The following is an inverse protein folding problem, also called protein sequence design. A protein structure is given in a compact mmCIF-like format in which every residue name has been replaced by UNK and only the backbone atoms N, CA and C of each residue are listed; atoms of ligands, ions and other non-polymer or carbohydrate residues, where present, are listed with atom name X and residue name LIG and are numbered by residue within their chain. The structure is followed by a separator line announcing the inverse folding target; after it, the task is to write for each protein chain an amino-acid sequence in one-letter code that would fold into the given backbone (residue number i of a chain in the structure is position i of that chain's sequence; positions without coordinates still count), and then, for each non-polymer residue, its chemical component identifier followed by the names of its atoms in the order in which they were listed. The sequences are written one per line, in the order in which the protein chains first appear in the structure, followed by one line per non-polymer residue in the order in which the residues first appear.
data_IF_956212509228
#
_entry.id   IF_956212509228
#
_cell.length_a   1.000
_cell.length_b   1.000
_cell.length_c   1.000
_cell.angle_alpha   90.00
_cell.angle_beta   90.00
_cell.angle_gamma   90.00
#
_symmetry.space_group_name_H-M   'P 1'
#
loop_
_entity.id
_entity.type
_entity.pdbx_description
1 polymer ?
#
# COMPACT_ATOMS: atom_id res chain seq x y z
N UNK A 1 15.09 0.40 13.10
CA UNK A 1 16.67 0.01 13.06
C UNK A 1 17.63 -0.02 13.92
N UNK A 2 17.92 1.32 14.62
CA UNK A 2 19.26 1.72 15.23
C UNK A 2 19.07 0.56 16.66
N UNK A 3 18.07 0.61 17.37
CA UNK A 3 17.44 -0.14 18.01
C UNK A 3 17.22 -1.64 18.41
N UNK A 4 17.66 -2.17 17.10
CA UNK A 4 17.75 -3.72 16.29
C UNK A 4 18.65 -4.13 15.85
N UNK A 5 19.93 -3.47 16.21
CA UNK A 5 21.33 -3.52 15.61
C UNK A 5 21.19 -3.53 14.02
N UNK A 6 20.61 -2.64 13.30
CA UNK A 6 20.79 -2.60 12.00
C UNK A 6 20.03 -3.50 11.42
N UNK A 7 19.21 -4.76 11.97
CA UNK A 7 18.37 -5.63 11.05
C UNK A 7 16.73 -5.16 11.49
N UNK A 8 16.04 -4.60 10.86
CA UNK A 8 14.86 -4.26 10.97
C UNK A 8 13.83 -4.41 10.07
N UNK A 9 13.11 -5.31 9.88
CA UNK A 9 12.17 -5.77 9.08
C UNK A 9 11.03 -4.46 8.81
N UNK A 10 11.20 -3.16 9.31
CA UNK A 10 9.95 -2.74 8.93
C UNK A 10 10.39 -1.39 8.43
N UNK A 11 11.61 -1.26 7.91
CA UNK A 11 12.48 -0.31 6.64
C UNK A 11 14.03 -0.82 6.75
N UNK A 12 14.53 -0.26 5.39
CA UNK A 12 15.44 -0.55 4.73
C UNK A 12 15.67 -1.27 3.62
N UNK A 13 14.59 -1.48 3.47
CA UNK A 13 14.11 -2.11 1.61
C UNK A 13 13.98 -1.20 0.47
N UNK A 14 14.80 -1.45 -0.16
CA UNK A 14 14.78 -0.68 -1.77
C UNK A 14 14.60 -1.64 -2.94
N UNK A 15 13.55 -1.13 -3.85
CA UNK A 15 13.21 -1.57 -4.95
C UNK A 15 12.47 -0.58 -5.85
N UNK A 16 12.02 -1.10 -6.95
CA UNK A 16 11.45 -0.73 -7.97
C UNK A 16 10.01 -0.61 -8.04
N UNK A 17 9.14 0.15 -8.34
CA UNK A 17 8.11 -0.36 -8.76
C UNK A 17 7.56 -1.35 -9.50
N UNK A 18 8.21 -1.48 -9.88
CA UNK A 18 8.10 -2.98 -10.58
C UNK A 18 8.58 -4.53 -10.01
N UNK A 19 9.43 -4.40 -9.24
CA UNK A 19 9.35 -5.39 -8.41
C UNK A 19 7.99 -5.35 -6.67
N UNK A 20 8.16 -3.96 -6.61
CA UNK A 20 7.03 -4.05 -5.79
C UNK A 20 5.85 -4.56 -6.37
N UNK A 21 5.57 -4.49 -7.42
CA UNK A 21 4.21 -4.60 -8.39
C UNK A 21 4.57 -6.34 -8.12
N UNK A 22 5.46 -6.90 -8.57
CA UNK A 22 5.48 -8.26 -8.61
C UNK A 22 4.95 -8.91 -7.19
N UNK A 23 5.77 -8.25 -6.09
CA UNK A 23 4.86 -8.74 -4.85
C UNK A 23 3.34 -8.60 -4.42
N UNK A 24 2.86 -7.08 -4.74
CA UNK A 24 1.36 -6.89 -4.51
C UNK A 24 0.68 -7.81 -5.29
N UNK A 25 1.30 -8.22 -6.60
CA UNK A 25 0.36 -8.75 -7.58
C UNK A 25 0.67 -10.30 -7.04
N UNK A 26 1.43 -11.11 -6.62
CA UNK A 26 1.16 -12.29 -5.73
C UNK A 26 0.09 -12.05 -4.62
N UNK A 27 0.40 -11.19 -3.63
CA UNK A 27 -0.38 -10.99 -2.57
C UNK A 27 -2.37 -10.72 -3.11
N UNK A 28 -2.87 -10.14 -3.85
CA UNK A 28 -3.42 -9.67 -4.90
C UNK A 28 -4.32 -11.17 -5.44
N UNK A 29 -3.31 -11.93 -5.95
CA UNK A 29 -3.89 -13.24 -6.65
C UNK A 29 -4.07 -14.14 -5.81
N UNK A 30 -3.27 -13.88 -4.77
CA UNK A 30 -3.26 -15.36 -3.28
C UNK A 30 -4.73 -14.75 -2.98
N UNK A 31 -5.01 -13.53 -2.68
CA UNK A 31 -6.24 -13.34 -1.87
C UNK A 31 -7.61 -13.12 -2.76
N UNK A 32 -7.48 -13.35 -4.11
CA UNK A 32 -8.37 -13.96 -5.04
C UNK A 32 -8.60 -15.90 -5.11
N UNK A 33 -7.75 -16.17 -4.16
CA UNK A 33 -7.56 -17.83 -4.61
C UNK A 33 -7.43 -18.38 -6.27
N UNK A 34 -6.25 -17.24 -6.54
CA UNK A 34 -5.64 -17.54 -7.81
C UNK A 34 -3.79 -17.55 -7.69
N UNK A 35 -3.22 -17.79 -6.96
CA UNK A 35 -1.86 -17.57 -6.43
C UNK A 35 -0.96 -18.26 -7.72
N UNK A 36 -0.09 -16.93 -8.19
CA UNK A 36 0.50 -17.97 -9.12
C UNK A 36 2.10 -18.42 -9.07
N UNK A 37 2.62 -18.24 -8.16
CA UNK A 37 4.23 -18.94 -7.27
C UNK A 37 3.39 -19.60 -6.23
N UNK A 38 2.43 -19.73 -5.23
CA UNK A 38 1.99 -20.15 -4.28
C UNK A 38 3.13 -19.69 -3.02
N UNK A 39 3.46 -18.19 -2.78
CA UNK A 39 4.26 -18.39 -2.18
C UNK A 39 3.56 -17.95 -0.81
N UNK A 40 2.17 -17.73 -0.81
CA UNK A 40 1.38 -17.34 0.67
C UNK A 40 -0.07 -18.61 0.72
N UNK A 41 -0.31 -18.52 1.73
CA UNK A 41 -1.49 -19.34 2.07
C UNK A 41 -2.39 -18.50 1.89
N UNK A 42 -3.89 -18.75 0.96
CA UNK A 42 -4.54 -18.02 0.55
C UNK A 42 -5.60 -17.12 2.00
N UNK A 43 -5.47 -18.19 2.79
CA UNK A 43 -6.38 -17.61 4.24
C UNK A 43 -5.58 -16.61 5.31
N UNK A 44 -4.36 -17.01 4.81
CA UNK A 44 -2.95 -15.70 5.24
C UNK A 44 -3.57 -14.57 4.89
N UNK A 45 -3.39 -14.23 3.83
CA UNK A 45 -3.64 -13.63 3.14
C UNK A 45 -4.86 -12.57 3.06
N UNK A 46 -6.08 -13.21 3.27
CA UNK A 46 -7.42 -12.24 3.30
C UNK A 46 -7.34 -11.92 5.17
N UNK A 47 -6.64 -12.99 6.02
CA UNK A 47 -6.71 -12.58 7.29
C UNK A 47 -5.87 -11.16 7.39
N UNK A 48 -4.51 -11.01 6.32
CA UNK A 48 -4.06 -9.65 6.32
C UNK A 48 -4.57 -8.48 5.78
N UNK A 49 -5.98 -9.03 4.70
CA UNK A 49 -6.43 -8.10 4.19
C UNK A 49 -7.79 -7.53 4.93
N UNK A 50 -8.34 -8.42 5.99
CA UNK A 50 -9.29 -7.82 6.79
C UNK A 50 -9.14 -6.76 7.22
N UNK A 51 -10.22 -5.63 7.51
CA UNK A 51 -10.17 -4.94 8.40
C UNK A 51 -10.64 -5.29 10.09
N UNK A 52 -9.50 -4.63 10.74
CA UNK A 52 -10.06 -4.75 12.46
C UNK A 52 -10.54 -3.75 12.98
N UNK A 53 -11.37 -4.53 13.94
CA UNK A 53 -12.39 -3.51 14.54
C UNK A 53 -11.91 -2.13 15.33
N UNK A 54 -10.26 -2.13 15.39
CA UNK A 54 -9.42 -0.80 15.54
C UNK A 54 -9.07 -0.20 15.19
N UNK A 55 -9.08 -0.07 13.75
CA UNK A 55 -8.98 0.55 12.36
C UNK A 55 -8.00 0.03 11.75
N UNK A 56 -7.79 -0.07 10.04
CA UNK A 56 -6.37 -0.69 9.26
C UNK A 56 -6.88 -2.03 8.95
N UNK A 57 -5.82 -2.98 8.61
CA UNK A 57 -5.98 -3.95 8.64
C UNK A 57 -4.45 -4.98 9.08
N UNK A 58 -4.12 -5.97 9.24
CA UNK A 58 -2.91 -6.58 10.06
C UNK A 58 -1.79 -6.55 8.49
N UNK A 59 -0.95 -5.03 9.39
CA UNK A 59 0.42 -4.95 9.06
C UNK A 59 -0.25 -3.89 7.83
N UNK A 60 -1.38 -3.35 7.64
CA UNK A 60 -1.22 -2.45 6.55
C UNK A 60 -2.56 -1.42 6.61
N UNK A 61 -2.65 0.01 5.97
CA UNK A 61 -3.45 0.88 6.43
C UNK A 61 -4.82 0.65 5.24
N UNK A 62 -6.04 1.43 5.82
CA UNK A 62 -6.82 1.30 4.86
C UNK A 62 -7.57 2.28 4.75
N UNK A 63 -8.34 2.57 3.17
CA UNK A 63 -9.34 3.72 3.28
C UNK A 63 -9.80 4.23 4.46
N UNK A 64 -9.67 5.66 4.81
CA UNK A 64 -10.29 6.28 6.13
C UNK A 64 -11.16 7.40 5.35
N UNK A 65 -12.30 7.15 6.10
CA UNK A 65 -13.15 8.82 5.32
C UNK A 65 -13.40 10.08 6.89
N UNK A 66 -13.20 11.14 6.72
CA UNK A 66 -12.65 12.03 5.58
C UNK A 66 -11.33 12.09 5.55
N UNK A 67 -10.46 12.33 4.42
CA UNK A 67 -8.95 12.45 4.28
C UNK A 67 -7.74 11.22 4.37
N UNK A 68 -8.39 10.40 3.64
CA UNK A 68 -7.75 9.00 3.35
C UNK A 68 -6.75 9.73 2.40
N UNK A 69 -5.27 9.15 2.52
CA UNK A 69 -3.63 8.74 1.54
C UNK A 69 -4.45 8.44 0.33
N UNK A 70 -5.30 7.44 0.42
CA UNK A 70 -5.67 6.88 -0.82
C UNK A 70 -6.46 7.27 -1.65
N UNK A 71 -6.83 8.59 -1.38
CA UNK A 71 -8.01 9.65 -1.82
C UNK A 71 -9.67 8.66 -1.86
N UNK A 72 -10.50 8.65 -2.07
CA UNK A 72 -12.25 8.95 -2.33
C UNK A 72 -12.25 7.12 -3.15
N UNK A 73 -11.64 7.24 -4.38
CA UNK A 73 -12.36 6.60 -5.05
C UNK A 73 -11.82 5.15 -4.84
N UNK A 74 -11.39 4.70 -4.31
CA UNK A 74 -10.71 3.32 -3.77
C UNK A 74 -12.12 2.29 -2.33
N UNK A 75 -12.24 1.09 -3.18
CA UNK A 75 -13.44 0.33 -2.18
C UNK A 75 -12.99 -0.32 -0.89
N UNK A 76 -14.20 0.38 0.24
CA UNK A 76 -13.55 -0.70 1.50
C UNK A 76 -12.88 -1.89 1.65
N UNK A 77 -12.77 -2.71 0.29
CA UNK A 77 -11.53 -3.89 0.72
C UNK A 77 -9.96 -3.47 0.17
N UNK A 78 -9.81 -2.48 -0.06
CA UNK A 78 -8.46 -2.01 -0.49
C UNK A 78 -7.57 -2.21 1.16
N UNK A 79 -6.12 -2.56 0.81
CA UNK A 79 -5.31 -2.29 1.99
C UNK A 79 -4.13 -1.42 1.49
N UNK A 80 -3.68 -0.71 2.08
CA UNK A 80 -2.20 -0.24 1.58
C UNK A 80 -1.09 -0.05 2.81
N UNK A 81 -0.14 0.52 2.73
CA UNK A 81 0.90 1.13 3.04
C UNK A 81 1.21 2.91 2.64
N UNK A 82 2.06 3.78 3.82
CA UNK A 82 2.34 4.79 3.69
C UNK A 82 3.93 4.75 3.64
N UNK A 83 4.99 5.20 3.06
CA UNK A 83 6.32 4.69 3.52
C UNK A 83 6.47 6.38 3.64
N UNK A 84 8.07 6.65 4.94
CA UNK A 84 8.38 7.73 5.32
C UNK A 84 8.80 8.71 4.00
N UNK A 85 9.57 8.15 3.12
CA UNK A 85 9.88 8.68 2.17
C UNK A 85 8.93 9.58 1.05
N UNK A 86 7.57 9.04 1.48
CA UNK A 86 6.92 9.62 0.48
C UNK A 86 5.86 8.60 -0.47
N UNK A 87 6.68 7.26 0.00
CA UNK A 87 6.09 6.14 -1.09
C UNK A 87 4.55 5.98 -0.16
N UNK A 88 3.82 5.19 -1.54
CA UNK A 88 2.55 4.90 -0.71
C UNK A 88 2.11 3.60 -2.23
N UNK A 89 1.67 2.53 -1.46
CA UNK A 89 0.86 1.73 -2.53
C UNK A 89 -0.51 1.56 -1.90
N UNK A 90 -1.63 1.04 -2.93
CA UNK A 90 -2.97 0.68 -2.84
C UNK A 90 -2.99 -0.70 -3.63
N UNK A 91 -3.71 -1.78 -2.72
CA UNK A 91 -4.52 -2.91 -3.15
C UNK A 91 -5.94 -2.90 -3.47
N UNK A 92 -6.88 -2.71 -4.64
CA UNK A 92 -8.08 -3.15 -4.18
C UNK A 92 -8.34 -4.51 -5.07
N UNK A 93 -8.38 -5.57 -3.87
CA UNK A 93 -9.19 -6.62 -4.48
C UNK A 93 -10.36 -6.57 -5.06
N UNK A 94 -10.98 -5.64 -4.91
CA UNK A 94 -12.79 -6.04 -5.40
C UNK A 94 -12.63 -5.52 -6.98
N UNK A 95 -11.65 -4.83 -7.20
CA UNK A 95 -11.35 -4.04 -8.10
C UNK A 95 -10.67 -4.86 -9.35
N UNK A 96 -9.56 -5.79 -8.39
CA UNK A 96 -8.44 -6.32 -9.14
C UNK A 96 -7.34 -4.70 -9.29
N UNK A 97 -7.24 -3.56 -8.66
CA UNK A 97 -6.43 -2.57 -8.90
C UNK A 97 -5.30 -2.31 -8.53
N UNK A 98 -4.27 -2.19 -8.33
CA UNK A 98 -2.96 -2.01 -8.16
C UNK A 98 -1.90 -0.50 -8.16
N UNK A 99 -2.36 0.29 -7.21
CA UNK A 99 -1.24 1.90 -7.72
C UNK A 99 0.16 1.73 -6.81
N UNK A 100 1.21 2.13 -7.09
CA UNK A 100 1.90 2.25 -6.42
C UNK A 100 2.52 3.63 -7.11
N UNK A 101 2.84 4.73 -5.68
CA UNK A 101 3.50 5.62 -5.85
C UNK A 101 5.11 5.74 -5.23
N UNK A 102 6.20 5.39 -5.71
CA UNK A 102 7.52 5.99 -5.18
C UNK A 102 7.94 7.21 -5.52
N UNK A 103 7.89 7.91 -4.15
CA UNK A 103 8.86 9.56 -4.25
C UNK A 103 10.01 9.26 -3.34
N UNK A 104 10.69 10.62 -3.23
CA UNK A 104 11.84 11.15 -2.08
C UNK A 104 11.43 12.01 -1.60
N UNK A 105 9.95 12.14 -0.42
CA UNK A 105 10.03 13.73 -0.17
C UNK A 105 10.73 14.22 0.80
N UNK A 106 12.14 13.17 1.26
CA UNK A 106 12.77 13.47 1.89
C UNK A 106 13.83 14.89 1.93
N UNK A 107 14.08 14.43 0.34
CA UNK A 107 15.33 15.26 -0.25
C UNK A 107 14.85 16.31 -1.02
N UNK A 108 15.77 17.56 -0.88
CA UNK A 108 17.00 17.73 -0.17
C UNK A 108 16.45 18.18 1.65
N UNK A 109 15.50 17.96 1.79
CA UNK A 109 15.38 18.24 3.64
C UNK A 109 13.57 17.42 3.37
N UNK A 110 14.04 17.35 5.17
CA UNK A 110 12.35 16.58 5.31
C UNK A 110 11.74 17.55 6.05
N UNK A 111 11.30 18.87 5.47
CA UNK A 111 10.54 19.72 5.59
C UNK A 111 9.07 19.97 4.87
N UNK A 112 9.67 19.00 3.82
CA UNK A 112 8.44 18.90 2.74
C UNK A 112 7.46 18.25 2.64
N UNK A 113 6.22 18.98 3.21
CA UNK A 113 4.96 17.68 3.92
C UNK A 113 3.93 17.44 2.69
N UNK A 114 3.89 18.18 1.68
CA UNK A 114 3.19 18.35 -0.01
C UNK A 114 2.83 16.52 0.11
N UNK A 115 3.56 16.20 0.04
CA UNK A 115 3.15 14.63 -0.27
C UNK A 115 1.60 13.91 0.49
N UNK A 116 1.37 15.01 1.05
CA UNK A 116 0.20 14.48 2.23
C UNK A 116 -0.82 14.82 1.04
N UNK A 117 -1.19 15.84 1.00
CA UNK A 117 -1.96 16.53 -0.17
C UNK A 117 -2.04 15.89 -1.80
N UNK A 118 -0.34 15.62 -1.88
CA UNK A 118 -0.62 14.83 -3.00
C UNK A 118 -0.74 13.47 -3.44
N UNK A 119 -1.08 13.28 -2.50
CA UNK A 119 -1.28 11.42 -2.37
C UNK A 119 -2.72 11.15 -2.85
N UNK A 120 -3.47 11.68 -2.12
CA UNK A 120 -4.95 11.64 -2.53
C UNK A 120 -5.35 12.10 -4.26
N UNK A 121 -4.74 12.97 -4.35
CA UNK A 121 -4.87 13.72 -5.79
C UNK A 121 -4.17 12.62 -6.93
N UNK A 122 -3.16 12.10 -6.49
CA UNK A 122 -2.65 11.60 -7.48
C UNK A 122 -3.04 9.91 -7.64
N UNK A 123 -3.81 9.06 -6.24
CA UNK A 123 -4.45 8.10 -6.41
C UNK A 123 -6.04 8.03 -7.11
N UNK A 124 -6.67 9.20 -6.54
CA UNK A 124 -7.78 9.79 -7.65
C UNK A 124 -7.64 9.69 -8.83
N UNK A 125 -6.89 10.50 -9.57
CA UNK A 125 -6.63 10.57 -10.87
C UNK A 125 -6.66 9.13 -11.41
N UNK A 126 -5.57 8.33 -10.77
CA UNK A 126 -5.43 6.97 -11.56
C UNK A 126 -6.83 6.07 -11.15
N UNK A 127 -7.61 5.98 -10.31
CA UNK A 127 -8.67 5.79 -9.83
C UNK A 127 -9.64 5.63 -11.42
N UNK A 128 -10.32 7.82 -11.33
CA UNK A 128 -10.77 8.15 -12.20
C UNK A 128 -10.56 7.55 -13.91
N UNK A 129 -8.96 6.95 -14.15
CA UNK A 129 -9.32 6.94 -14.99
C UNK A 129 -9.38 5.14 -15.42
N UNK A 130 -9.50 4.36 -14.56
CA UNK A 130 -9.65 2.75 -15.08
C UNK A 130 -11.12 2.46 -14.56
N UNK A 131 -12.15 3.19 -14.15
CA UNK A 131 -13.29 2.81 -13.47
C UNK A 131 -13.83 3.31 -14.50
#
# INVERSE_FOLDING_TARGET
AYCLRGVAGHAGLFGTAADVHKLLSELLNTCLGRPKRGLFRPETVRAFFKHQPLGGALGFDTPTQPGSSSGRYFSESTVGHLGYTGTSFWIDPKRSIIVILLTNRIHPTRKNERIKAFRPILHDAVMKELL
#
